data_IF_649232158187
#
_entry.id   IF_649232158187
#
_cell.length_a   1.000
_cell.length_b   1.000
_cell.length_c   1.000
_cell.angle_alpha   90.00
_cell.angle_beta   90.00
_cell.angle_gamma   90.00
#
_symmetry.space_group_name_H-M   'P 1'
#
loop_
_entity.id
_entity.type
_entity.pdbx_description
1 polymer ?
#
# COMPACT_ATOMS: atom_id res chain seq x y z
N UNK A 1 3.36 11.57 7.40
CA UNK A 1 4.44 11.00 6.42
C UNK A 1 5.88 11.04 7.35
N UNK A 2 6.64 10.29 6.81
CA UNK A 2 7.89 9.66 7.07
C UNK A 2 8.86 9.51 6.10
N UNK A 3 10.01 9.93 6.83
CA UNK A 3 11.82 9.86 6.27
C UNK A 3 11.52 8.19 5.60
N UNK A 4 11.83 8.04 4.67
CA UNK A 4 12.02 6.34 4.11
C UNK A 4 13.14 5.89 4.98
N UNK A 5 14.26 6.58 4.69
CA UNK A 5 15.80 6.38 5.71
C UNK A 5 15.42 6.03 7.00
N UNK A 6 14.44 6.55 7.42
CA UNK A 6 14.24 6.20 9.32
C UNK A 6 13.75 5.24 9.37
N UNK A 7 12.53 4.63 8.40
CA UNK A 7 11.97 3.52 8.47
C UNK A 7 12.87 1.91 7.45
N UNK A 8 13.69 2.37 6.91
CA UNK A 8 14.28 1.51 6.22
C UNK A 8 14.34 0.11 6.99
N UNK A 9 15.06 0.11 8.26
CA UNK A 9 15.72 -1.19 8.41
C UNK A 9 14.52 -1.74 9.51
N UNK A 10 13.26 -1.42 10.07
CA UNK A 10 12.55 -1.76 10.86
C UNK A 10 11.45 -2.42 9.39
N UNK A 11 11.10 -2.07 8.54
CA UNK A 11 10.13 -2.13 7.03
C UNK A 11 11.12 -3.29 6.48
N UNK A 12 12.43 -3.58 6.30
CA UNK A 12 12.88 -4.35 5.52
C UNK A 12 13.12 -5.65 6.08
N UNK A 13 13.01 -5.39 7.77
CA UNK A 13 12.65 -6.74 8.44
C UNK A 13 11.65 -6.57 8.71
N UNK A 14 10.19 -5.85 8.52
CA UNK A 14 8.87 -6.62 8.68
C UNK A 14 8.54 -7.10 7.35
N UNK A 15 9.08 -6.53 5.98
CA UNK A 15 8.84 -7.49 4.94
C UNK A 15 9.30 -8.45 4.82
N UNK A 16 10.41 -9.01 5.36
CA UNK A 16 11.10 -10.05 5.43
C UNK A 16 10.40 -11.13 6.07
N UNK A 17 9.79 -10.98 7.33
CA UNK A 17 8.88 -11.83 8.07
C UNK A 17 7.86 -12.30 7.31
N UNK A 18 7.09 -10.97 6.74
CA UNK A 18 6.30 -11.35 5.69
C UNK A 18 6.44 -12.07 4.87
N UNK A 19 7.28 -12.13 4.22
CA UNK A 19 7.86 -12.81 2.95
C UNK A 19 7.66 -14.41 3.53
N UNK A 20 8.46 -14.78 4.52
CA UNK A 20 8.39 -16.03 5.10
C UNK A 20 7.38 -16.59 5.75
N UNK A 21 6.11 -15.56 6.63
CA UNK A 21 5.02 -16.36 6.22
C UNK A 21 3.90 -16.59 5.13
N UNK A 22 4.36 -15.66 3.88
CA UNK A 22 3.52 -16.26 2.77
C UNK A 22 4.05 -17.25 2.50
N UNK A 23 5.15 -17.39 2.40
CA UNK A 23 6.46 -18.33 1.88
C UNK A 23 6.33 -19.99 2.92
N UNK A 24 5.63 -20.21 3.52
CA UNK A 24 5.92 -21.29 4.44
C UNK A 24 4.56 -22.31 4.33
N UNK A 25 3.72 -22.13 3.39
CA UNK A 25 2.71 -22.64 2.81
C UNK A 25 3.41 -23.46 1.56
N UNK A 26 4.67 -23.07 1.14
CA UNK A 26 5.10 -23.37 0.18
C UNK A 26 6.75 -23.43 -0.27
N UNK A 27 6.99 -23.60 1.17
CA UNK A 27 8.69 -24.04 1.13
C UNK A 27 9.69 -22.89 0.01
N UNK A 28 9.16 -22.48 -1.29
CA UNK A 28 9.48 -21.94 -2.11
C UNK A 28 10.89 -21.53 -2.42
N UNK A 29 11.76 -20.31 -1.09
CA UNK A 29 12.67 -19.75 -0.76
C UNK A 29 13.40 -20.32 0.52
N UNK A 30 14.48 -20.29 0.16
CA UNK A 30 15.49 -20.35 1.66
C UNK A 30 15.37 -18.31 2.16
N UNK A 31 15.37 -18.54 3.34
CA UNK A 31 15.56 -17.01 4.20
C UNK A 31 17.14 -16.14 3.64
N UNK A 32 17.99 -17.47 2.93
CA UNK A 32 19.18 -16.22 2.20
C UNK A 32 19.03 -15.43 1.18
N UNK A 33 17.91 -16.25 0.40
CA UNK A 33 17.64 -15.70 -0.97
C UNK A 33 16.72 -14.21 -0.67
N UNK A 34 15.30 -14.77 -0.17
CA UNK A 34 14.44 -13.38 0.17
C UNK A 34 15.50 -12.75 1.29
N UNK A 35 16.43 -12.37 2.25
CA UNK A 35 17.18 -11.61 2.50
C UNK A 35 17.64 -10.85 1.27
N UNK A 36 18.63 -11.53 0.36
CA UNK A 36 19.30 -11.32 -0.42
C UNK A 36 17.93 -9.97 -1.73
N UNK A 37 17.57 -10.64 -1.75
CA UNK A 37 16.41 -9.84 -2.80
C UNK A 37 16.07 -8.41 -1.99
N UNK A 38 15.64 -8.91 -0.66
CA UNK A 38 15.10 -7.42 0.22
C UNK A 38 16.43 -6.42 0.12
N UNK A 39 17.91 -6.78 0.07
CA UNK A 39 19.00 -6.26 0.34
C UNK A 39 19.34 -5.08 -1.24
N UNK A 40 19.22 -6.08 -2.11
CA UNK A 40 19.02 -5.73 -3.76
C UNK A 40 17.94 -3.88 -3.66
N UNK A 41 16.99 -4.47 -3.42
CA UNK A 41 15.45 -3.76 -3.44
C UNK A 41 15.62 -2.33 -3.12
N UNK A 42 16.02 -2.42 -1.78
CA UNK A 42 16.31 -1.17 -0.57
C UNK A 42 17.29 -1.07 -0.75
N UNK A 43 18.51 -1.38 -1.42
CA UNK A 43 19.90 -0.80 -1.62
C UNK A 43 19.36 0.43 -2.98
N UNK A 44 18.81 0.11 -3.46
CA UNK A 44 18.72 0.82 -4.57
C UNK A 44 16.47 1.93 -4.45
N UNK A 45 16.24 2.03 -3.47
CA UNK A 45 15.49 2.58 -3.03
C UNK A 45 15.98 3.43 -2.19
N UNK A 46 16.87 3.37 -1.55
CA UNK A 46 17.90 4.08 -0.68
C UNK A 46 18.87 5.10 -1.15
N UNK A 47 19.40 4.96 -2.83
CA UNK A 47 19.33 5.91 -4.08
C UNK A 47 18.67 6.82 -3.88
N UNK A 48 17.53 6.97 -3.77
CA UNK A 48 16.37 8.34 -3.40
C UNK A 48 16.42 9.25 -2.74
N UNK A 49 17.59 10.09 -2.60
CA UNK A 49 17.92 10.94 -1.94
C UNK A 49 16.17 11.91 -1.12
N UNK A 50 16.14 12.19 -0.10
CA UNK A 50 14.96 12.61 0.62
C UNK A 50 13.50 12.12 0.16
N UNK A 51 13.44 10.92 0.08
CA UNK A 51 12.25 9.95 -0.31
C UNK A 51 11.54 10.02 0.66
N UNK A 52 10.21 10.44 0.93
CA UNK A 52 8.97 9.98 2.03
C UNK A 52 7.95 9.40 1.63
N UNK A 53 7.55 8.76 2.47
CA UNK A 53 6.53 7.71 2.48
C UNK A 53 5.38 8.65 3.15
N UNK A 54 3.99 8.73 2.67
CA UNK A 54 2.88 9.29 2.89
C UNK A 54 2.81 8.05 3.89
N UNK A 55 2.02 8.43 5.15
CA UNK A 55 1.44 7.78 6.37
C UNK A 55 0.00 8.33 6.31
N UNK A 56 -0.91 7.56 6.36
CA UNK A 56 -2.53 7.40 5.80
C UNK A 56 -3.05 6.62 6.64
N UNK A 57 -4.19 6.51 7.30
CA UNK A 57 -5.50 6.14 7.60
C UNK A 57 -5.44 4.84 6.33
N UNK A 58 -6.15 3.89 6.76
CA UNK A 58 -6.65 2.40 5.69
C UNK A 58 -8.06 2.74 6.28
N UNK A 59 -9.29 2.34 5.73
CA UNK A 59 -10.21 1.64 6.50
C UNK A 59 -10.83 0.55 5.36
N UNK A 60 -11.32 -0.25 6.08
CA UNK A 60 -12.17 -1.06 5.82
C UNK A 60 -12.92 -0.59 4.47
N UNK A 61 -13.73 1.00 4.41
CA UNK A 61 -14.62 1.34 3.31
C UNK A 61 -13.63 2.44 2.81
N UNK A 62 -13.56 2.96 1.73
CA UNK A 62 -13.40 4.28 0.84
C UNK A 62 -14.19 4.48 -0.04
N UNK A 63 -15.01 5.49 0.62
CA UNK A 63 -15.75 6.22 -0.83
C UNK A 63 -15.40 7.32 -1.47
N UNK A 64 -15.06 7.70 -2.68
CA UNK A 64 -14.57 8.64 -3.29
C UNK A 64 -15.73 8.88 -4.12
N UNK A 65 -16.14 10.25 -4.42
CA UNK A 65 -17.23 11.22 -5.66
C UNK A 65 -16.77 12.25 -5.96
N UNK A 66 -16.55 12.14 -7.22
CA UNK A 66 -16.34 13.18 -8.39
C UNK A 66 -14.51 13.35 -7.82
N UNK A 67 -13.77 12.03 -7.46
CA UNK A 67 -12.58 12.70 -6.82
C UNK A 67 -12.38 13.37 -5.62
N UNK A 68 -13.33 13.31 -4.78
CA UNK A 68 -13.18 13.93 -3.74
C UNK A 68 -13.55 12.66 -2.50
N UNK A 69 -12.85 12.54 -1.21
CA UNK A 69 -12.87 11.53 -0.51
C UNK A 69 -14.05 12.26 0.33
N UNK A 70 -15.20 11.41 0.68
CA UNK A 70 -16.41 12.05 1.36
C UNK A 70 -16.82 11.15 2.35
N UNK A 71 -16.09 11.49 3.45
CA UNK A 71 -16.45 10.75 4.86
C UNK A 71 -18.09 11.43 5.46
N UNK A 72 -18.41 12.42 5.21
CA UNK A 72 -19.61 13.01 5.46
C UNK A 72 -20.96 12.27 4.75
N UNK A 73 -20.78 10.93 3.91
CA UNK A 73 -21.87 10.38 3.96
C UNK A 73 -22.04 8.90 4.31
N UNK A 74 -20.96 8.77 5.44
CA UNK A 74 -20.40 7.63 6.04
C UNK A 74 -21.23 7.98 7.24
N UNK A 75 -22.27 6.71 7.80
CA UNK A 75 -22.61 6.79 9.22
C UNK A 75 -21.45 7.08 10.70
N UNK A 76 -21.48 7.44 11.61
CA UNK A 76 -20.53 7.64 12.31
C UNK A 76 -19.97 6.17 13.10
N UNK A 77 -21.02 5.34 13.32
CA UNK A 77 -20.95 3.98 13.60
C UNK A 77 -20.04 3.32 12.63
N UNK A 78 -20.08 3.36 11.16
CA UNK A 78 -19.19 2.66 10.02
C UNK A 78 -17.79 3.36 9.93
N UNK A 79 -17.62 5.14 10.44
CA UNK A 79 -16.49 5.31 10.76
C UNK A 79 -15.46 4.70 11.49
N UNK A 80 -15.75 4.60 12.87
CA UNK A 80 -14.79 4.53 13.93
C UNK A 80 -14.79 2.93 14.21
N UNK A 81 -15.82 1.79 12.96
CA UNK A 81 -15.73 0.50 12.71
C UNK A 81 -15.04 -0.30 11.52
N UNK A 82 -14.38 1.12 11.10
CA UNK A 82 -13.97 0.72 9.71
C UNK A 82 -12.18 0.59 9.62
N UNK A 83 -11.64 1.25 10.30
CA UNK A 83 -10.23 1.65 10.29
C UNK A 83 -9.77 0.29 10.80
N UNK A 84 -8.74 -0.13 9.37
CA UNK A 84 -7.80 -1.22 9.37
C UNK A 84 -6.39 -0.56 10.29
N UNK A 85 -5.57 0.41 10.06
CA UNK A 85 -4.44 1.07 10.43
C UNK A 85 -4.78 2.68 9.95
N UNK A 86 -4.40 3.02 11.82
CA UNK A 86 -4.31 4.81 12.02
C UNK A 86 -2.98 5.10 11.17
N UNK A 87 -1.87 4.33 10.90
CA UNK A 87 -0.79 4.74 10.62
C UNK A 87 -0.12 3.79 9.53
N UNK A 88 -0.33 3.92 8.29
CA UNK A 88 -0.41 3.14 7.49
C UNK A 88 0.66 3.12 6.49
N UNK A 89 1.63 2.68 5.95
CA UNK A 89 2.55 2.73 4.61
C UNK A 89 1.81 1.83 3.41
N UNK A 90 1.55 2.35 2.03
CA UNK A 90 1.26 1.18 1.41
C UNK A 90 2.10 0.83 0.50
N UNK A 91 2.65 -0.08 0.36
CA UNK A 91 3.88 -1.21 0.16
C UNK A 91 3.68 -1.42 -1.74
N UNK A 92 2.63 -2.21 -1.82
CA UNK A 92 2.58 -2.77 -2.86
C UNK A 92 1.13 -2.89 -3.36
N UNK A 93 0.53 -2.83 -4.70
CA UNK A 93 -0.71 -3.73 -5.17
C UNK A 93 -0.65 -5.08 -5.66
N UNK A 94 -1.00 -5.78 -5.77
CA UNK A 94 -0.92 -6.96 -6.14
C UNK A 94 -1.95 -7.35 -6.97
N UNK A 95 -2.19 -6.79 -8.08
CA UNK A 95 -3.51 -7.03 -8.96
C UNK A 95 -4.18 -8.63 -9.31
N UNK A 96 -5.47 -8.95 -8.93
CA UNK A 96 -5.50 -10.48 -9.23
C UNK A 96 -6.65 -10.80 -10.43
N UNK A 97 -7.43 -9.53 -10.52
CA UNK A 97 -8.60 -9.47 -11.70
C UNK A 97 -8.88 -8.16 -11.83
N UNK A 98 -9.59 -7.90 -13.07
CA UNK A 98 -10.12 -6.20 -13.28
C UNK A 98 -11.17 -6.97 -14.26
N UNK A 99 -12.25 -6.97 -14.06
CA UNK A 99 -13.71 -7.47 -14.87
C UNK A 99 -14.96 -5.95 -14.99
N UNK A 100 -15.72 -6.02 -15.75
CA UNK A 100 -16.41 -4.99 -15.97
C UNK A 100 -18.04 -6.05 -15.81
N UNK A 101 -19.01 -4.80 -15.02
CA UNK A 101 -20.90 -5.06 -15.16
C UNK A 101 -20.73 -5.44 -17.05
N UNK A 102 -22.20 -6.24 -17.08
CA UNK A 102 -22.59 -6.31 -18.64
C UNK A 102 -22.76 -5.34 -19.78
N UNK A 103 -23.13 -4.30 -19.14
CA UNK A 103 -23.72 -2.64 -19.46
C UNK A 103 -22.25 -2.02 -19.61
N UNK A 104 -21.00 -2.37 -19.53
CA UNK A 104 -19.64 -1.94 -18.74
C UNK A 104 -19.69 -0.25 -18.06
N UNK A 105 -20.90 0.36 -17.46
CA UNK A 105 -20.49 0.97 -16.72
C UNK A 105 -19.94 0.71 -15.23
N UNK A 106 -19.59 0.03 -14.84
CA UNK A 106 -19.02 -0.62 -13.44
C UNK A 106 -17.60 -1.52 -13.78
N UNK A 107 -16.70 -0.49 -13.35
CA UNK A 107 -15.04 -1.54 -13.56
C UNK A 107 -15.12 -2.17 -12.07
N UNK A 108 -14.93 -3.29 -11.67
CA UNK A 108 -14.73 -4.43 -10.47
C UNK A 108 -13.07 -4.67 -10.41
N UNK A 109 -11.96 -3.84 -10.10
CA UNK A 109 -11.17 -4.25 -9.14
C UNK A 109 -10.77 -5.56 -8.18
N UNK A 110 -10.24 -6.27 -8.48
CA UNK A 110 -9.62 -6.83 -7.17
C UNK A 110 -8.31 -7.02 -6.93
N UNK A 111 -7.71 -6.54 -6.03
CA UNK A 111 -6.48 -6.64 -5.61
C UNK A 111 -6.13 -7.19 -4.14
N UNK A 112 -4.86 -7.21 -3.44
CA UNK A 112 -4.50 -7.59 -2.37
C UNK A 112 -2.86 -6.30 -2.22
N UNK A 113 -3.81 -5.21 -1.32
CA UNK A 113 -3.34 -4.40 -1.23
C UNK A 113 -2.17 -4.54 0.25
N UNK A 114 -0.61 -4.42 0.05
CA UNK A 114 0.16 -4.95 1.24
C UNK A 114 0.46 -3.72 1.84
N UNK A 115 -0.06 -3.09 3.21
CA UNK A 115 0.32 -2.17 4.26
C UNK A 115 1.40 -2.44 4.81
N UNK A 116 2.36 -1.44 5.75
CA UNK A 116 3.14 -1.09 6.83
C UNK A 116 2.39 -0.76 8.01
N UNK A 117 1.58 -1.63 8.93
CA UNK A 117 1.26 -0.90 10.20
C UNK A 117 2.19 -0.33 10.54
N UNK A 118 2.80 0.78 11.02
CA UNK A 118 3.73 1.99 11.60
C UNK A 118 3.80 1.19 13.27
N UNK A 119 2.37 1.21 14.28
CA UNK A 119 2.26 1.07 15.11
C UNK A 119 2.64 -0.20 15.40
N UNK A 120 2.44 -1.36 15.02
CA UNK A 120 2.21 -2.93 14.79
C UNK A 120 4.11 -3.61 14.67
N UNK A 121 4.81 -2.33 13.40
CA UNK A 121 5.61 -2.93 12.87
C UNK A 121 5.19 -4.06 11.81
N UNK A 122 4.33 -4.34 11.97
CA UNK A 122 4.32 -5.47 11.03
C UNK A 122 3.55 -5.07 9.49
N UNK A 123 4.03 -6.15 8.96
CA UNK A 123 3.41 -5.99 7.30
C UNK A 123 2.00 -6.58 7.00
N UNK A 124 0.84 -6.39 6.52
CA UNK A 124 -0.44 -7.05 6.75
C UNK A 124 -1.20 -6.72 5.04
N UNK A 125 -1.45 -7.87 4.60
CA UNK A 125 -2.20 -7.97 3.38
C UNK A 125 -3.52 -7.87 3.44
N UNK A 126 -3.93 -6.92 2.71
CA UNK A 126 -5.68 -6.69 2.77
C UNK A 126 -6.35 -6.75 1.33
N UNK A 127 -7.27 -7.85 1.31
CA UNK A 127 -8.00 -7.84 0.33
C UNK A 127 -9.01 -7.32 0.32
N UNK A 128 -8.92 -6.39 -1.44
CA UNK A 128 -9.39 -4.70 -1.17
C UNK A 128 -10.04 -5.45 -2.95
N UNK A 129 -11.53 -4.48 -2.80
CA UNK A 129 -12.02 -4.46 -4.17
C UNK A 129 -12.95 -3.18 -4.20
N UNK A 130 -12.37 -2.99 -5.33
CA UNK A 130 -12.56 -1.81 -5.97
C UNK A 130 -13.83 -1.83 -6.77
N UNK A 131 -14.80 -0.60 -6.65
CA UNK A 131 -15.91 -0.49 -7.56
C UNK A 131 -15.88 0.54 -8.18
N UNK A 132 -15.91 1.25 -9.31
CA UNK A 132 -15.64 2.30 -9.87
C UNK A 132 -17.13 2.59 -11.47
N UNK A 133 -17.46 3.78 -11.68
CA UNK A 133 -18.28 4.25 -12.47
C UNK A 133 -17.46 5.84 -12.58
N UNK A 134 -18.28 6.61 -13.46
CA UNK A 134 -17.74 7.54 -13.79
C UNK A 134 -17.36 8.73 -13.12
N UNK A 135 -18.55 8.14 -11.91
CA UNK A 135 -18.36 9.75 -10.79
C UNK A 135 -17.88 9.05 -9.68
N UNK A 136 -17.87 7.58 -9.16
CA UNK A 136 -18.13 7.06 -7.99
C UNK A 136 -16.90 6.21 -8.05
N UNK A 137 -15.57 6.20 -6.69
CA UNK A 137 -14.97 4.66 -6.70
C UNK A 137 -15.53 4.41 -5.34
N UNK A 138 -15.87 3.31 -4.95
CA UNK A 138 -15.96 2.24 -3.72
C UNK A 138 -14.93 1.57 -3.80
N UNK A 139 -14.17 1.50 -2.59
CA UNK A 139 -13.17 0.41 -2.07
C UNK A 139 -13.77 -0.60 -0.90
N UNK A 140 -13.84 -1.77 -0.51
CA UNK A 140 -13.58 -2.62 0.45
C UNK A 140 -12.57 -3.30 0.78
N UNK A 141 -12.39 -3.43 1.61
CA UNK A 141 -10.71 -3.82 2.20
C UNK A 141 -11.30 -5.07 3.55
N UNK A 142 -10.47 -6.08 3.44
CA UNK A 142 -10.78 -7.06 4.47
C UNK A 142 -9.27 -7.75 4.54
N UNK A 143 -8.84 -7.35 6.10
CA UNK A 143 -7.33 -8.18 6.18
C UNK A 143 -7.68 -9.42 6.36
N UNK A 144 -6.49 -10.23 5.93
CA UNK A 144 -6.16 -11.59 4.92
C UNK A 144 -5.22 -12.17 6.13
N UNK A 145 -4.84 -13.13 6.39
CA UNK A 145 -3.51 -14.10 6.70
C UNK A 145 -2.45 -14.22 5.80
N UNK A 146 -3.06 -14.81 4.28
CA UNK A 146 -2.17 -15.35 3.28
C UNK A 146 -3.11 -14.86 2.11
N UNK A 147 -1.91 -14.52 0.80
CA UNK A 147 -2.34 -14.04 -0.32
C UNK A 147 -2.20 -15.63 -0.99
N UNK A 148 -3.53 -15.68 -1.83
CA UNK A 148 -3.75 -16.77 -2.52
C UNK A 148 -2.48 -16.86 -3.83
N UNK A 149 -1.96 -17.38 -4.57
CA UNK A 149 -1.06 -17.79 -5.39
C UNK A 149 0.39 -16.71 -5.68
N UNK A 150 0.70 -16.31 -4.08
CA UNK A 150 1.83 -15.48 -3.47
C UNK A 150 3.12 -15.90 -4.08
N UNK A 151 4.18 -15.06 -4.50
CA UNK A 151 4.83 -14.99 -5.34
C UNK A 151 5.87 -14.16 -4.90
N UNK A 152 7.03 -14.76 -3.99
CA UNK A 152 8.14 -13.45 -3.63
C UNK A 152 8.56 -12.49 -4.83
N UNK A 153 9.03 -13.26 -5.15
CA UNK A 153 10.05 -13.07 -6.70
C UNK A 153 8.73 -11.54 -6.88
N UNK A 154 7.54 -11.70 -7.44
CA UNK A 154 6.74 -11.11 -8.38
C UNK A 154 6.14 -9.79 -7.18
N UNK A 155 6.05 -9.91 -5.99
CA UNK A 155 5.63 -9.09 -4.88
C UNK A 155 7.01 -8.23 -4.81
N UNK A 156 8.44 -8.80 -4.45
CA UNK A 156 9.46 -7.52 -4.63
C UNK A 156 9.71 -7.09 -5.71
N UNK A 157 9.61 -7.38 -7.31
CA UNK A 157 9.38 -6.29 -7.85
C UNK A 157 8.23 -5.51 -7.94
N UNK A 158 7.05 -6.00 -7.76
CA UNK A 158 6.38 -5.08 -7.61
C UNK A 158 6.06 -4.03 -6.02
N UNK A 159 7.12 -4.28 -4.99
CA UNK A 159 7.57 -3.34 -3.91
C UNK A 159 8.38 -2.74 -4.38
N UNK A 160 9.52 -2.62 -5.33
CA UNK A 160 10.79 -2.27 -5.50
C UNK A 160 10.17 -1.32 -6.56
N UNK A 161 9.42 -1.25 -7.37
CA UNK A 161 8.44 -0.64 -8.73
C UNK A 161 7.66 0.36 -7.99
N UNK A 162 6.44 0.24 -7.08
CA UNK A 162 5.97 0.78 -6.88
C UNK A 162 6.02 1.88 -5.67
N UNK A 163 7.06 1.52 -4.70
CA UNK A 163 7.67 2.07 -3.45
C UNK A 163 8.57 3.29 -4.45
N UNK A 164 9.63 2.90 -5.24
CA UNK A 164 10.36 3.78 -6.22
C UNK A 164 9.56 5.09 -6.64
N UNK A 165 8.37 4.65 -7.42
CA UNK A 165 7.72 5.97 -8.09
C UNK A 165 6.63 6.46 -7.08
N UNK A 166 5.85 5.70 -5.44
CA UNK A 166 6.12 6.85 -4.44
C UNK A 166 7.02 7.69 -3.69
N UNK A 167 8.56 7.39 -3.90
CA UNK A 167 9.23 7.51 -3.19
C UNK A 167 9.78 8.96 -4.27
N UNK A 168 9.56 8.78 -5.84
CA UNK A 168 9.82 9.76 -6.35
C UNK A 168 8.94 11.03 -6.59
N UNK A 169 7.89 10.60 -6.24
CA UNK A 169 5.93 11.09 -6.57
C UNK A 169 6.00 11.99 -5.40
N UNK A 170 6.36 11.62 -4.15
CA UNK A 170 6.21 12.37 -2.94
C UNK A 170 7.12 13.69 -2.95
N UNK A 171 8.30 13.96 -4.23
CA UNK A 171 9.05 15.54 -3.65
C UNK A 171 7.79 15.85 -4.68
N UNK A 172 6.94 15.77 -5.77
CA UNK A 172 5.66 16.67 -6.32
C UNK A 172 4.23 17.01 -5.18
N UNK A 173 4.47 16.24 -4.17
CA UNK A 173 3.76 16.93 -3.29
C UNK A 173 4.63 17.86 -2.02
N UNK A 174 5.52 17.43 -2.12
CA UNK A 174 6.51 18.79 -1.54
C UNK A 174 6.91 19.96 -2.13
N UNK A 175 6.66 19.98 -3.46
CA UNK A 175 6.91 20.93 -5.03
C UNK A 175 5.47 21.53 -4.40
N UNK A 176 4.73 20.99 -4.14
CA UNK A 176 3.47 22.09 -4.00
C UNK A 176 2.81 22.71 -2.77
N UNK A 177 3.75 22.07 -1.50
CA UNK A 177 3.29 22.75 -0.32
C UNK A 177 4.80 23.81 -0.40
N UNK A 178 5.67 23.95 -0.92
CA UNK A 178 6.35 25.05 -0.79
C UNK A 178 6.00 26.24 -1.59
N UNK A 179 4.64 26.28 -1.81
CA UNK A 179 4.59 27.67 -2.93
C UNK A 179 3.95 28.49 -1.68
N UNK A 180 4.04 28.37 -0.54
CA UNK A 180 3.77 29.22 0.63
C UNK A 180 4.98 30.33 0.54
N UNK A 181 5.12 31.91 0.32
CA UNK A 181 5.80 32.52 0.26
C UNK A 181 5.79 32.38 1.63
N UNK A 182 7.64 32.27 2.12
CA UNK A 182 8.14 32.81 3.32
C UNK A 182 8.01 34.04 3.24
N UNK A 183 7.49 35.12 3.64
CA UNK A 183 7.71 36.86 4.19
C UNK A 183 8.23 36.78 5.12
N UNK A 184 9.38 37.55 5.07
CA UNK A 184 10.23 38.15 5.86
C UNK A 184 9.54 38.79 7.10
#
# INVERSE_FOLDING_TARGET
MMRFIALTNKLTDAVFDFCMEQDECKYEYMESEVRSMLDTVFSELRKIKNGVLPVTVINNYDLTIRGESERDYMPDDAENNSVLSCEAVHLATIQIDISATDDGEKVIERSYDIIYDVNGDVVIPVYSVAVSDRDMTSVYRVECDYIEGFSTIDFMIALGVQLADRLRNAREFLGKVCDFPCTD
#
